data_IF_032642554509
#
_entry.id   IF_032642554509
#
_cell.length_a   1.000
_cell.length_b   1.000
_cell.length_c   1.000
_cell.angle_alpha   90.00
_cell.angle_beta   90.00
_cell.angle_gamma   90.00
#
_symmetry.space_group_name_H-M   'P 1'
#
loop_
_entity.id
_entity.type
_entity.pdbx_description
1 polymer ?
#
# COMPACT_ATOMS: atom_id res chain seq x y z
N UNK A 1 -51.68 -47.13 17.63
CA UNK A 1 -51.78 -47.40 16.09
C UNK A 1 -53.08 -46.67 15.57
N UNK A 2 -52.88 -45.80 14.79
CA UNK A 2 -53.87 -45.32 14.00
C UNK A 2 -52.79 -44.22 12.43
N UNK A 3 -53.49 -44.51 11.33
CA UNK A 3 -52.95 -44.07 10.35
C UNK A 3 -52.54 -43.05 9.06
N UNK A 4 -51.51 -43.11 7.89
CA UNK A 4 -50.98 -42.08 8.10
C UNK A 4 -51.86 -41.07 6.80
N UNK A 5 -51.29 -39.47 6.31
CA UNK A 5 -51.39 -38.74 4.91
C UNK A 5 -50.28 -37.86 4.62
N UNK A 6 -49.65 -38.10 3.67
CA UNK A 6 -48.76 -37.30 3.26
C UNK A 6 -48.20 -36.07 2.95
N UNK A 7 -46.71 -35.36 3.12
CA UNK A 7 -46.12 -33.89 3.29
C UNK A 7 -45.78 -34.07 1.71
N UNK A 8 -46.46 -32.86 0.54
CA UNK A 8 -46.02 -32.68 -0.69
C UNK A 8 -44.69 -31.50 -0.94
N UNK A 9 -43.92 -31.87 -1.84
CA UNK A 9 -43.32 -31.07 -2.25
C UNK A 9 -42.91 -31.43 -3.75
N UNK A 10 -43.64 -31.35 -5.15
CA UNK A 10 -42.88 -31.11 -6.24
C UNK A 10 -41.74 -29.56 -6.67
N UNK A 11 -40.90 -29.34 -7.47
CA UNK A 11 -41.10 -30.16 -8.48
C UNK A 11 -39.20 -30.00 -9.39
N UNK A 12 -38.32 -30.42 -9.65
CA UNK A 12 -37.29 -29.71 -10.43
C UNK A 12 -37.68 -29.99 -11.44
N UNK A 13 -37.70 -28.37 -12.15
CA UNK A 13 -37.39 -28.66 -13.45
C UNK A 13 -36.59 -28.53 -14.86
N UNK A 14 -37.00 -29.49 -15.52
CA UNK A 14 -36.29 -30.09 -16.93
C UNK A 14 -35.87 -28.92 -17.64
N UNK A 15 -34.45 -29.18 -18.33
CA UNK A 15 -34.28 -28.89 -19.58
C UNK A 15 -33.35 -27.24 -20.27
N UNK A 16 -32.17 -27.34 -20.77
CA UNK A 16 -32.26 -26.04 -21.11
C UNK A 16 -30.65 -26.26 -22.09
N UNK A 17 -30.58 -27.23 -22.80
CA UNK A 17 -29.45 -26.67 -23.88
C UNK A 17 -29.64 -25.63 -24.53
N UNK A 18 -28.64 -25.06 -25.02
CA UNK A 18 -28.40 -23.60 -25.87
C UNK A 18 -27.50 -22.42 -25.94
N UNK A 19 -26.59 -21.89 -26.22
CA UNK A 19 -26.01 -20.99 -26.94
C UNK A 19 -26.30 -19.47 -26.02
N UNK A 20 -25.07 -18.76 -26.06
CA UNK A 20 -24.83 -17.64 -25.96
C UNK A 20 -23.23 -16.94 -26.25
N UNK A 21 -22.59 -16.80 -27.04
CA UNK A 21 -21.89 -15.82 -27.70
C UNK A 21 -22.48 -14.48 -27.26
N UNK A 22 -21.89 -13.95 -25.74
CA UNK A 22 -22.37 -12.27 -25.35
C UNK A 22 -21.23 -12.04 -24.93
N UNK A 23 -20.23 -11.61 -26.03
CA UNK A 23 -19.27 -10.32 -26.76
C UNK A 23 -19.80 -8.88 -25.69
N UNK A 24 -20.26 -8.38 -24.61
CA UNK A 24 -20.22 -7.20 -23.85
C UNK A 24 -19.56 -7.06 -23.55
N UNK A 25 -18.78 -5.78 -24.59
CA UNK A 25 -17.66 -4.66 -23.46
C UNK A 25 -18.73 -3.89 -22.89
N UNK A 26 -18.15 -3.99 -21.40
CA UNK A 26 -18.81 -2.38 -20.76
C UNK A 26 -17.07 -2.35 -20.42
N UNK A 27 -16.18 -1.30 -20.90
CA UNK A 27 -14.73 -0.64 -20.46
C UNK A 27 -15.12 0.16 -19.17
N UNK A 28 -13.83 0.31 -18.40
CA UNK A 28 -13.75 0.97 -17.22
C UNK A 28 -13.61 0.22 -16.12
N UNK A 29 -12.55 -0.57 -16.02
CA UNK A 29 -11.51 -0.41 -14.97
C UNK A 29 -10.29 0.54 -15.70
N UNK A 30 -10.52 1.65 -16.34
CA UNK A 30 -9.40 2.44 -15.60
C UNK A 30 -9.45 2.55 -14.45
N UNK A 31 -8.51 1.32 -14.09
CA UNK A 31 -8.12 1.72 -12.85
C UNK A 31 -7.00 2.57 -12.32
N UNK A 32 -8.38 4.09 -11.79
CA UNK A 32 -7.94 4.96 -11.25
C UNK A 32 -6.64 4.93 -10.40
N UNK A 33 -5.61 5.39 -10.65
CA UNK A 33 -4.74 5.25 -10.17
C UNK A 33 -4.49 5.88 -8.73
N UNK A 34 -4.98 6.07 -8.07
CA UNK A 34 -5.32 6.92 -6.86
C UNK A 34 -3.96 7.69 -6.96
N UNK A 35 -4.05 8.66 -7.31
CA UNK A 35 -3.29 9.53 -6.91
C UNK A 35 -3.16 9.32 -5.04
N UNK A 36 -1.97 9.42 -5.67
CA UNK A 36 -1.41 9.41 -3.73
C UNK A 36 -1.98 10.17 -3.86
N UNK A 37 -2.18 10.66 -2.92
CA UNK A 37 -2.17 12.31 -2.11
C UNK A 37 -1.53 12.24 -1.03
N UNK A 38 -0.32 13.46 -1.35
CA UNK A 38 0.56 13.53 -0.63
C UNK A 38 0.04 13.93 0.90
N UNK A 39 0.72 12.55 1.66
CA UNK A 39 0.27 12.50 3.02
C UNK A 39 0.82 13.67 3.79
N UNK A 40 -0.05 14.53 4.44
CA UNK A 40 -0.13 15.65 5.09
C UNK A 40 1.35 14.84 6.14
N UNK A 41 2.37 16.09 5.79
CA UNK A 41 3.13 14.91 7.23
C UNK A 41 2.75 15.29 9.00
N UNK A 42 2.76 13.79 9.51
CA UNK A 42 2.10 13.76 10.70
C UNK A 42 3.54 13.71 11.43
N UNK A 43 4.43 14.59 12.15
CA UNK A 43 5.49 14.29 13.12
C UNK A 43 5.85 13.28 13.93
N UNK A 44 6.04 12.24 14.23
CA UNK A 44 6.36 11.31 14.99
C UNK A 44 7.75 11.57 15.90
N UNK A 45 8.55 12.08 15.95
CA UNK A 45 9.19 12.51 17.13
C UNK A 45 9.37 13.74 17.51
N UNK A 46 10.27 14.56 18.58
CA UNK A 46 9.96 15.58 19.28
C UNK A 46 10.68 16.78 18.33
N UNK A 47 11.95 16.46 17.56
CA UNK A 47 12.24 17.51 16.36
C UNK A 47 10.88 17.69 15.34
N UNK A 48 10.33 16.48 14.79
CA UNK A 48 9.57 16.24 13.91
C UNK A 48 8.69 17.71 14.34
N UNK A 49 7.95 17.93 15.78
CA UNK A 49 7.17 18.59 16.28
C UNK A 49 7.54 20.12 16.26
N UNK A 50 8.75 20.13 16.79
CA UNK A 50 9.11 21.62 17.02
C UNK A 50 9.77 22.07 15.49
N UNK A 51 9.99 21.18 14.24
CA UNK A 51 10.14 22.00 13.26
C UNK A 51 8.78 21.98 12.79
N UNK A 52 7.98 21.48 12.39
CA UNK A 52 6.14 21.50 12.47
C UNK A 52 5.35 22.94 13.18
N UNK A 53 6.07 23.04 14.22
CA UNK A 53 5.57 23.99 14.80
C UNK A 53 6.00 25.51 14.59
N UNK A 54 7.29 25.43 13.64
CA UNK A 54 7.99 26.58 13.28
C UNK A 54 9.25 26.92 14.41
N UNK A 55 9.36 26.21 15.44
CA UNK A 55 10.13 26.39 16.64
C UNK A 55 11.50 26.44 16.15
N UNK A 56 12.15 25.62 14.93
CA UNK A 56 13.54 25.25 14.52
C UNK A 56 13.47 25.90 12.69
N UNK A 57 13.57 26.78 12.51
CA UNK A 57 14.30 27.87 11.69
C UNK A 57 15.05 27.30 10.43
N UNK A 58 16.11 26.52 10.82
CA UNK A 58 16.86 25.81 10.07
C UNK A 58 17.86 25.13 10.62
N UNK A 59 18.43 23.69 9.32
CA UNK A 59 19.29 23.15 10.17
C UNK A 59 20.35 23.39 11.14
N UNK A 60 21.17 24.38 11.02
CA UNK A 60 21.72 24.98 11.39
C UNK A 60 21.89 24.51 13.19
N UNK A 61 20.74 24.83 13.57
CA UNK A 61 20.50 25.01 14.87
C UNK A 61 20.07 23.21 15.03
N UNK A 62 19.76 22.64 14.42
CA UNK A 62 19.84 21.13 14.35
C UNK A 62 21.43 20.71 15.27
N UNK A 63 22.00 20.65 13.88
CA UNK A 63 23.16 20.69 14.15
C UNK A 63 24.36 21.25 15.50
N UNK A 64 23.76 22.43 15.78
CA UNK A 64 24.29 22.88 17.10
C UNK A 64 24.44 22.10 18.34
N UNK A 65 23.04 21.61 18.38
CA UNK A 65 22.33 21.20 19.61
C UNK A 65 22.60 19.67 19.14
N UNK A 66 23.22 19.13 18.34
CA UNK A 66 23.92 17.67 17.88
C UNK A 66 22.31 16.48 17.99
N UNK A 67 21.33 17.29 17.49
CA UNK A 67 19.70 16.54 17.49
C UNK A 67 20.21 15.07 16.39
N UNK A 68 20.03 13.77 16.39
CA UNK A 68 19.60 12.66 15.38
C UNK A 68 18.63 13.54 14.61
N UNK A 69 18.64 13.60 13.30
CA UNK A 69 17.32 13.40 12.36
C UNK A 69 17.14 11.84 12.25
N UNK A 70 15.85 11.60 12.82
CA UNK A 70 15.39 10.08 12.64
C UNK A 70 13.97 10.35 11.17
N UNK A 71 13.64 11.53 10.23
CA UNK A 71 12.41 11.54 9.73
C UNK A 71 12.79 12.48 8.59
N UNK A 72 12.98 11.98 7.65
CA UNK A 72 13.26 12.05 6.25
C UNK A 72 12.69 13.79 5.75
N UNK A 73 11.31 13.77 6.19
CA UNK A 73 10.48 14.67 6.03
C UNK A 73 11.00 16.04 6.32
N UNK A 74 12.05 16.08 7.59
CA UNK A 74 12.79 17.31 8.45
C UNK A 74 13.73 18.08 6.78
N UNK A 75 14.08 17.00 6.44
CA UNK A 75 15.01 17.36 5.67
C UNK A 75 14.96 18.10 4.31
N UNK A 76 13.23 17.27 4.07
CA UNK A 76 12.55 17.74 2.57
C UNK A 76 11.65 18.86 2.86
N UNK A 77 11.76 19.46 4.07
CA UNK A 77 10.91 21.07 4.25
C UNK A 77 11.91 21.85 4.58
N UNK A 78 13.14 21.85 4.83
CA UNK A 78 13.68 22.65 4.80
C UNK A 78 14.90 22.87 3.51
N UNK A 79 15.22 21.52 2.23
CA UNK A 79 15.84 21.48 1.44
C UNK A 79 15.45 20.58 0.29
N UNK A 80 13.70 21.49 -0.59
CA UNK A 80 12.91 20.75 -1.07
C UNK A 80 13.28 20.54 -2.29
N UNK A 81 14.76 21.71 -2.67
CA UNK A 81 15.45 21.10 -4.08
C UNK A 81 16.77 20.07 -4.40
N UNK A 82 16.63 19.16 -3.11
CA UNK A 82 17.59 18.24 -2.95
C UNK A 82 17.68 17.24 -4.61
N UNK A 83 19.29 16.78 -4.59
CA UNK A 83 19.39 16.24 -6.05
C UNK A 83 19.53 14.86 -5.06
N UNK A 84 18.68 13.69 -5.64
CA UNK A 84 19.16 12.15 -4.96
C UNK A 84 20.02 11.60 -6.31
N UNK A 85 21.29 10.80 -6.41
CA UNK A 85 22.06 10.41 -6.89
C UNK A 85 22.45 8.69 -7.00
N UNK A 86 21.81 7.99 -7.35
CA UNK A 86 21.97 6.29 -7.08
C UNK A 86 23.52 6.36 -7.56
N UNK A 87 24.36 5.98 -6.58
CA UNK A 87 25.99 5.94 -7.12
C UNK A 87 26.32 4.49 -7.78
N UNK A 88 25.84 3.72 -6.31
CA UNK A 88 25.87 2.20 -6.77
C UNK A 88 24.90 0.96 -5.86
N UNK A 89 24.28 0.61 -7.15
CA UNK A 89 23.52 -0.69 -6.56
C UNK A 89 24.46 -2.08 -6.39
N UNK A 90 24.63 -2.07 -5.18
CA UNK A 90 24.75 -4.07 -4.83
C UNK A 90 24.04 -5.06 -5.20
N UNK A 91 24.16 -6.29 -5.88
CA UNK A 91 22.98 -7.21 -6.22
C UNK A 91 24.11 -8.40 -5.46
N UNK A 92 22.80 -8.23 -4.41
CA UNK A 92 22.87 -9.33 -3.49
C UNK A 92 22.38 -10.37 -3.93
N UNK A 93 23.43 -11.67 -4.63
CA UNK A 93 22.36 -13.23 -4.79
C UNK A 93 21.76 -14.07 -3.69
N UNK A 94 20.62 -13.88 -3.34
CA UNK A 94 19.93 -14.45 -2.53
C UNK A 94 19.43 -15.51 -3.03
N UNK A 95 19.85 -16.98 -2.50
CA UNK A 95 19.24 -18.20 -2.34
C UNK A 95 18.26 -18.92 -1.88
N UNK A 96 16.88 -18.37 -2.69
CA UNK A 96 15.62 -18.92 -2.73
C UNK A 96 15.50 -20.28 -2.89
N UNK A 97 15.55 -20.94 -1.75
CA UNK A 97 14.56 -22.28 -1.71
C UNK A 97 13.11 -22.27 -2.19
N UNK A 98 12.79 -22.99 -2.54
CA UNK A 98 11.40 -23.31 -3.10
C UNK A 98 10.26 -22.78 -2.31
N UNK A 99 10.53 -23.03 -1.22
CA UNK A 99 9.32 -22.74 -0.08
C UNK A 99 9.73 -22.14 1.45
N UNK A 100 11.29 -21.76 0.91
CA UNK A 100 11.98 -20.79 2.23
C UNK A 100 11.62 -19.13 2.32
N UNK A 101 11.85 -18.75 3.85
CA UNK A 101 12.40 -16.54 3.54
C UNK A 101 13.52 -16.70 2.64
N UNK A 102 13.69 -15.95 2.06
CA UNK A 102 14.53 -15.25 1.94
C UNK A 102 15.98 -15.07 2.66
N UNK A 103 16.92 -15.58 2.48
CA UNK A 103 17.79 -15.47 3.65
C UNK A 103 19.27 -14.19 2.41
N UNK A 104 19.21 -13.10 3.03
CA UNK A 104 20.52 -12.37 3.03
C UNK A 104 21.73 -13.33 3.30
N UNK A 105 22.90 -13.30 2.48
CA UNK A 105 24.47 -13.70 2.62
C UNK A 105 25.34 -12.92 2.98
#
# INVERSE_FOLDING_TARGET
MADAAPRGRGGFGSRGDRGGDRGRGRGRRGRRGGKQEEKEWQPVTKLGRLVKAGKITSMEQIYLHSLPIKEYQIVDFFLPKLKDEVMKVRNELYIRRKNGPVKFV
#
